data_IF_077075479322
#
_entry.id   IF_077075479322
#
_cell.length_a   1.000
_cell.length_b   1.000
_cell.length_c   1.000
_cell.angle_alpha   90.00
_cell.angle_beta   90.00
_cell.angle_gamma   90.00
#
_symmetry.space_group_name_H-M   'P 1'
#
loop_
_entity.id
_entity.type
_entity.pdbx_description
1 polymer ?
#
# COMPACT_ATOMS: atom_id res chain seq x y z
N UNK A 1 20.81 -8.74 35.74
CA UNK A 1 20.05 -7.84 35.01
C UNK A 1 19.84 -7.83 33.37
N UNK A 2 18.91 -8.43 32.91
CA UNK A 2 18.51 -8.20 31.35
C UNK A 2 17.89 -7.47 31.26
N UNK A 3 18.36 -6.45 30.35
CA UNK A 3 17.81 -5.35 29.37
C UNK A 3 16.19 -5.69 28.98
N UNK A 4 15.36 -4.94 28.82
CA UNK A 4 14.14 -5.27 28.46
C UNK A 4 14.24 -5.42 26.98
N UNK A 5 13.93 -6.94 25.96
CA UNK A 5 13.40 -6.70 24.97
C UNK A 5 12.41 -5.88 24.48
N UNK A 6 13.04 -5.12 23.06
CA UNK A 6 11.78 -4.13 22.58
C UNK A 6 11.01 -5.50 22.00
N UNK A 7 9.67 -4.60 22.02
CA UNK A 7 8.57 -5.15 21.10
C UNK A 7 9.15 -5.19 19.73
N UNK A 8 8.96 -7.08 19.16
CA UNK A 8 9.19 -6.84 17.77
C UNK A 8 7.65 -6.16 17.07
N UNK A 9 8.38 -5.60 16.14
CA UNK A 9 7.39 -4.93 15.43
C UNK A 9 6.18 -6.44 14.82
N UNK A 10 5.19 -6.31 15.10
CA UNK A 10 4.01 -7.49 14.79
C UNK A 10 4.82 -7.54 13.15
N UNK A 11 4.89 -8.59 12.23
CA UNK A 11 4.78 -8.93 10.40
C UNK A 11 3.79 -7.75 10.06
N UNK A 12 4.13 -7.11 9.23
CA UNK A 12 3.28 -6.49 8.28
C UNK A 12 2.88 -7.30 7.42
N UNK A 13 1.58 -6.64 6.71
CA UNK A 13 0.99 -8.18 6.25
C UNK A 13 2.18 -8.04 5.07
N UNK A 14 2.23 -9.30 4.42
CA UNK A 14 3.70 -9.23 3.41
C UNK A 14 2.48 -8.82 1.94
N UNK A 15 2.38 -7.38 1.74
CA UNK A 15 2.35 -6.86 0.68
C UNK A 15 3.42 -7.29 -0.85
N UNK A 16 3.04 -8.20 -1.72
CA UNK A 16 3.63 -8.62 -2.57
C UNK A 16 4.30 -7.56 -3.31
N UNK A 17 5.67 -7.01 -3.63
CA UNK A 17 6.14 -6.20 -4.16
C UNK A 17 5.80 -5.88 -5.87
N UNK A 18 5.41 -6.94 -6.25
CA UNK A 18 4.49 -6.96 -7.64
C UNK A 18 3.40 -5.90 -7.73
N UNK A 19 2.45 -6.20 -6.72
CA UNK A 19 1.32 -5.24 -6.57
C UNK A 19 1.66 -3.92 -5.93
N UNK A 20 2.73 -3.62 -5.44
CA UNK A 20 3.17 -2.97 -4.94
C UNK A 20 3.77 -1.86 -6.44
N UNK A 21 4.61 -2.35 -7.46
CA UNK A 21 4.71 -1.71 -8.85
C UNK A 21 3.44 -1.62 -9.76
N UNK A 22 2.62 -2.00 -9.64
CA UNK A 22 1.34 -2.66 -9.88
C UNK A 22 0.58 -1.46 -9.71
N UNK A 23 0.39 -0.81 -8.26
CA UNK A 23 -0.11 0.35 -8.14
C UNK A 23 0.28 1.65 -7.98
N UNK A 24 1.65 1.43 -7.89
CA UNK A 24 2.52 2.78 -8.29
C UNK A 24 2.18 3.11 -9.93
N UNK A 25 2.14 2.31 -10.63
CA UNK A 25 1.83 2.48 -12.22
C UNK A 25 -0.06 3.20 -12.44
N UNK A 26 -0.71 2.21 -11.62
CA UNK A 26 -2.28 3.19 -11.63
C UNK A 26 -1.89 4.50 -11.09
N UNK A 27 -1.29 4.50 -9.79
CA UNK A 27 -0.95 5.98 -9.22
C UNK A 27 -0.68 7.10 -9.75
N UNK A 28 0.14 6.77 -10.99
CA UNK A 28 0.99 7.60 -12.17
C UNK A 28 0.00 8.10 -13.23
N UNK A 29 -0.97 7.08 -13.37
CA UNK A 29 -1.29 7.14 -14.57
C UNK A 29 -2.45 7.66 -14.13
N UNK A 30 -3.61 7.94 -12.47
CA UNK A 30 -3.97 8.02 -12.37
C UNK A 30 -3.83 10.12 -12.57
N UNK A 31 -2.74 10.33 -11.74
CA UNK A 31 -2.16 11.54 -11.63
C UNK A 31 -2.39 12.15 -13.15
N UNK A 32 -1.67 11.24 -13.67
CA UNK A 32 -1.81 11.99 -15.14
C UNK A 32 -2.93 12.33 -15.84
N UNK A 33 -3.83 11.70 -15.61
CA UNK A 33 -5.64 12.05 -16.26
C UNK A 33 -6.31 12.63 -14.85
N UNK A 34 -6.63 12.48 -14.08
CA UNK A 34 -6.65 13.67 -12.89
C UNK A 34 -6.61 14.45 -12.56
N UNK A 35 -5.13 14.61 -12.51
CA UNK A 35 -4.07 15.47 -11.84
C UNK A 35 -4.37 15.19 -10.24
N UNK A 36 -4.69 14.35 -9.62
CA UNK A 36 -4.57 13.68 -8.29
C UNK A 36 -3.98 12.48 -7.76
N UNK A 37 -3.40 12.25 -6.72
CA UNK A 37 -3.09 10.86 -6.58
C UNK A 37 -4.37 9.97 -6.52
N UNK A 38 -4.16 8.74 -6.91
CA UNK A 38 -5.43 7.73 -6.62
C UNK A 38 -5.22 7.44 -5.10
N UNK A 39 -6.51 7.30 -4.35
CA UNK A 39 -7.02 6.74 -3.53
C UNK A 39 -6.72 5.36 -2.98
N UNK A 40 -7.03 4.89 -1.62
CA UNK A 40 -6.82 3.23 -1.56
C UNK A 40 -7.83 2.52 -2.00
N UNK A 41 -9.01 3.53 -2.15
CA UNK A 41 -10.73 2.80 -2.81
C UNK A 41 -10.63 2.66 -4.16
N UNK A 42 -9.82 3.47 -4.70
CA UNK A 42 -9.33 3.46 -6.05
C UNK A 42 -8.53 2.70 -6.87
N UNK A 43 -7.50 2.23 -6.04
CA UNK A 43 -6.39 1.08 -5.93
C UNK A 43 -7.00 0.00 -5.75
N UNK A 44 -8.40 -0.76 -4.62
CA UNK A 44 -9.28 -1.72 -4.56
C UNK A 44 -9.94 -1.68 -5.82
N UNK A 45 -10.60 -1.20 -5.85
CA UNK A 45 -11.46 -1.34 -7.30
C UNK A 45 -10.76 -1.64 -8.60
N UNK A 46 -9.12 -1.17 -8.90
CA UNK A 46 -8.70 -1.43 -9.95
C UNK A 46 -7.68 -2.68 -9.60
N UNK A 47 -7.18 -3.06 -8.48
CA UNK A 47 -6.40 -4.18 -8.67
C UNK A 47 -7.52 -5.33 -7.63
N UNK A 48 -8.44 -5.56 -7.76
CA UNK A 48 -9.53 -6.30 -7.21
C UNK A 48 -9.13 -6.65 -5.30
N UNK A 49 -8.89 -5.91 -5.10
CA UNK A 49 -8.07 -6.83 -3.50
C UNK A 49 -8.70 -6.20 -2.51
N UNK A 50 -8.48 -7.04 -1.32
CA UNK A 50 -9.31 -6.82 -0.06
C UNK A 50 -8.91 -4.94 0.64
N UNK A 51 -9.97 -4.37 1.03
CA UNK A 51 -9.56 -2.87 2.00
C UNK A 51 -8.24 -2.61 2.13
N UNK A 52 -8.25 -3.65 3.76
CA UNK A 52 -6.84 -3.45 3.92
C UNK A 52 -5.48 -3.53 3.62
N UNK A 53 -5.48 -4.17 2.03
CA UNK A 53 -4.63 -4.57 1.52
C UNK A 53 -4.28 -3.14 0.77
N UNK A 54 -5.56 -2.68 0.13
CA UNK A 54 -5.27 -1.27 -0.75
C UNK A 54 -4.90 -0.19 0.09
N UNK A 55 -5.20 0.00 1.11
CA UNK A 55 -5.00 0.49 2.23
C UNK A 55 -2.98 0.73 2.75
N UNK A 56 -2.66 -0.90 2.76
CA UNK A 56 -1.19 -0.77 3.15
C UNK A 56 -0.29 -0.30 1.98
N UNK A 57 -0.71 -0.70 0.98
CA UNK A 57 -0.62 -0.35 -0.80
C UNK A 57 -0.19 1.42 -0.70
N UNK A 58 -1.43 1.70 -0.65
CA UNK A 58 -1.31 3.19 -0.34
C UNK A 58 -0.46 3.85 0.50
N UNK A 59 0.10 3.54 1.84
CA UNK A 59 0.59 4.16 2.81
C UNK A 59 1.98 3.78 2.47
N UNK A 60 2.38 2.83 1.63
CA UNK A 60 3.77 2.68 1.11
C UNK A 60 3.79 3.54 -0.50
N UNK A 61 2.96 4.24 -1.16
CA UNK A 61 2.95 4.92 -2.38
C UNK A 61 3.13 6.16 -1.65
N UNK A 62 2.91 6.61 -0.45
CA UNK A 62 3.12 8.32 0.05
C UNK A 62 4.49 8.89 0.03
#
# INVERSE_FOLDING_TARGET
RQPPADPDPAPAPVVPAALVDHARKLSAEHKRRTGYPIDADGLRTRLGVPAPLAVAIANQLT
#
